data_IF_059563498166
#
_entry.id   IF_059563498166
#
_cell.length_a   1.000
_cell.length_b   1.000
_cell.length_c   1.000
_cell.angle_alpha   90.00
_cell.angle_beta   90.00
_cell.angle_gamma   90.00
#
_symmetry.space_group_name_H-M   'P 1'
#
loop_
_entity.id
_entity.type
_entity.pdbx_description
1 polymer ?
#
# COMPACT_ATOMS: atom_id res chain seq x y z
N UNK A 1 -65.50 -66.98 -2.92
CA UNK A 1 -64.05 -66.99 -3.15
C UNK A 1 -62.92 -66.83 -3.33
N UNK A 2 -62.31 -65.58 -2.51
CA UNK A 2 -61.30 -65.14 -3.38
C UNK A 2 -60.04 -65.46 -2.70
N UNK A 3 -59.02 -65.72 -3.36
CA UNK A 3 -57.88 -66.18 -3.37
C UNK A 3 -56.98 -65.05 -3.45
N UNK A 4 -55.93 -64.56 -2.14
CA UNK A 4 -55.37 -62.80 -1.78
C UNK A 4 -54.24 -64.25 -2.09
N UNK A 5 -53.42 -63.38 -2.76
CA UNK A 5 -52.09 -63.86 -3.58
C UNK A 5 -50.65 -62.49 -2.73
N UNK A 6 -50.30 -63.08 -1.43
CA UNK A 6 -49.61 -62.67 -0.93
C UNK A 6 -47.82 -62.57 -1.61
N UNK A 7 -48.05 -61.33 -2.42
CA UNK A 7 -46.27 -61.15 -2.37
C UNK A 7 -45.56 -61.17 -1.64
N UNK A 8 -44.58 -61.99 -2.04
CA UNK A 8 -43.07 -62.15 -0.53
C UNK A 8 -42.30 -60.88 -1.38
N UNK A 9 -42.09 -59.95 -0.58
CA UNK A 9 -40.95 -58.73 -1.27
C UNK A 9 -39.69 -59.30 -0.62
N UNK A 10 -38.68 -59.81 -1.92
CA UNK A 10 -37.72 -60.25 -1.11
C UNK A 10 -36.83 -59.23 -0.81
N UNK A 11 -36.46 -58.87 0.29
CA UNK A 11 -35.36 -57.84 1.18
C UNK A 11 -34.06 -58.48 0.54
N UNK A 12 -33.38 -57.48 -0.61
CA UNK A 12 -32.04 -57.35 -0.99
C UNK A 12 -31.28 -56.83 0.09
N UNK A 13 -30.24 -58.17 0.78
CA UNK A 13 -29.59 -58.07 1.97
C UNK A 13 -28.38 -57.32 1.31
N UNK A 14 -28.06 -56.06 1.46
CA UNK A 14 -26.68 -55.59 0.86
C UNK A 14 -26.26 -55.96 1.46
N UNK A 15 -24.86 -56.71 1.93
CA UNK A 15 -23.37 -57.37 2.60
C UNK A 15 -22.88 -55.32 2.68
N UNK A 16 -22.92 -55.68 3.39
CA UNK A 16 -22.19 -54.68 3.92
C UNK A 16 -20.56 -55.00 4.09
N UNK A 17 -19.91 -54.44 3.04
CA UNK A 17 -18.43 -54.96 3.48
C UNK A 17 -18.16 -54.31 4.67
N UNK A 18 -17.30 -55.13 5.15
CA UNK A 18 -16.42 -54.53 7.10
C UNK A 18 -15.33 -53.88 6.40
N UNK A 19 -15.29 -53.08 6.88
CA UNK A 19 -13.50 -52.50 6.45
C UNK A 19 -12.55 -52.82 7.66
N UNK A 20 -11.65 -53.11 7.11
CA UNK A 20 -10.60 -53.67 8.14
C UNK A 20 -9.59 -52.56 8.70
N UNK A 21 -9.05 -52.96 9.77
CA UNK A 21 -8.19 -52.29 10.97
C UNK A 21 -6.99 -51.63 9.55
N UNK A 22 -6.69 -52.55 9.06
CA UNK A 22 -5.06 -52.21 8.17
C UNK A 22 -5.35 -51.82 6.85
N UNK A 23 -6.85 -51.81 6.08
CA UNK A 23 -7.18 -50.99 5.55
C UNK A 23 -7.30 -49.66 5.73
N UNK A 24 -7.74 -49.09 6.67
CA UNK A 24 -7.84 -48.07 6.96
C UNK A 24 -6.63 -47.30 7.61
N UNK A 25 -5.80 -47.87 7.90
CA UNK A 25 -4.71 -47.79 8.80
C UNK A 25 -3.18 -46.94 7.01
N UNK A 26 -3.86 -48.14 5.92
CA UNK A 26 -2.95 -47.63 4.90
C UNK A 26 -3.42 -46.65 4.39
N UNK A 27 -4.96 -46.67 4.39
CA UNK A 27 -5.54 -45.20 3.47
C UNK A 27 -5.26 -44.19 4.34
N UNK A 28 -4.87 -43.79 5.96
CA UNK A 28 -4.74 -42.66 6.58
C UNK A 28 -3.13 -42.46 6.31
N UNK A 29 -1.91 -43.42 6.29
CA UNK A 29 -0.84 -43.36 5.86
C UNK A 29 -0.49 -42.26 4.61
N UNK A 30 -0.91 -43.13 3.09
CA UNK A 30 -1.09 -42.66 1.97
C UNK A 30 -1.40 -41.44 1.95
N UNK A 31 -2.67 -40.98 2.65
CA UNK A 31 -3.48 -39.33 3.18
C UNK A 31 -2.22 -38.56 3.51
N UNK A 32 -1.70 -39.23 4.56
CA UNK A 32 -0.35 -38.19 5.39
C UNK A 32 0.76 -38.32 4.32
N UNK A 33 1.01 -38.86 3.57
CA UNK A 33 2.41 -39.29 2.67
C UNK A 33 1.92 -37.67 1.74
N UNK A 34 0.79 -37.72 0.96
CA UNK A 34 0.31 -36.94 0.18
C UNK A 34 0.21 -35.77 0.74
N UNK A 35 -0.31 -35.65 1.91
CA UNK A 35 -0.85 -34.24 2.36
C UNK A 35 1.11 -33.62 2.64
N UNK A 36 1.77 -33.62 3.57
CA UNK A 36 2.74 -33.96 4.19
C UNK A 36 3.85 -33.35 3.14
N UNK A 37 3.64 -33.51 1.30
CA UNK A 37 4.46 -33.52 0.53
C UNK A 37 3.71 -31.97 -0.55
N UNK A 38 1.99 -32.12 -0.47
CA UNK A 38 1.22 -30.92 -1.05
C UNK A 38 1.31 -29.91 -0.56
N UNK A 39 1.61 -29.95 1.02
CA UNK A 39 1.15 -28.84 1.82
C UNK A 39 2.17 -27.66 1.42
N UNK A 40 3.78 -27.75 1.50
CA UNK A 40 4.40 -26.88 1.51
C UNK A 40 4.70 -26.28 -0.01
N UNK A 41 4.33 -27.17 -0.88
CA UNK A 41 4.07 -26.87 -2.32
C UNK A 41 2.88 -25.94 -2.32
N UNK A 42 1.75 -26.32 -2.17
CA UNK A 42 0.68 -25.28 -2.08
C UNK A 42 0.46 -23.82 -1.47
N UNK A 43 1.59 -23.79 -0.44
CA UNK A 43 2.18 -22.58 0.02
C UNK A 43 3.00 -22.05 -0.73
N UNK A 44 3.81 -22.83 -0.81
CA UNK A 44 4.93 -21.95 -1.95
C UNK A 44 4.80 -21.42 -2.96
N UNK A 45 3.59 -21.69 -3.61
CA UNK A 45 2.46 -21.72 -4.91
C UNK A 45 1.86 -20.70 -4.90
N UNK A 46 1.12 -20.08 -3.59
CA UNK A 46 0.51 -19.66 -3.18
C UNK A 46 1.25 -18.06 -2.57
N UNK A 47 2.26 -18.03 -2.15
CA UNK A 47 3.38 -16.94 -2.09
C UNK A 47 3.94 -16.47 -3.16
N UNK A 48 4.09 -17.42 -3.87
CA UNK A 48 4.88 -16.86 -5.21
C UNK A 48 3.61 -16.17 -6.18
N UNK A 49 2.51 -16.62 -5.58
CA UNK A 49 1.20 -15.85 -6.59
C UNK A 49 0.57 -14.36 -5.80
N UNK A 50 0.84 -14.06 -4.52
CA UNK A 50 0.83 -13.43 -4.10
C UNK A 50 1.61 -12.13 -4.24
N UNK A 51 3.21 -12.67 -4.73
CA UNK A 51 4.27 -11.17 -5.07
C UNK A 51 4.25 -10.78 -6.29
N UNK A 52 3.86 -11.96 -7.37
CA UNK A 52 3.23 -11.61 -8.90
C UNK A 52 1.82 -10.32 -8.47
N UNK A 53 1.30 -11.01 -7.62
CA UNK A 53 -0.10 -9.67 -7.73
C UNK A 53 0.16 -8.10 -6.67
N UNK A 54 1.43 -8.66 -5.76
CA UNK A 54 2.09 -7.39 -5.17
C UNK A 54 3.08 -6.01 -6.54
N UNK A 55 3.58 -7.01 -7.27
CA UNK A 55 4.27 -6.66 -8.21
C UNK A 55 3.24 -5.75 -9.74
N UNK A 56 2.53 -6.55 -9.86
CA UNK A 56 1.04 -6.29 -10.60
C UNK A 56 0.53 -4.52 -10.20
N UNK A 57 0.61 -4.77 -8.86
CA UNK A 57 0.08 -3.63 -8.08
C UNK A 57 0.91 -2.42 -8.18
N UNK A 58 2.36 -2.82 -8.09
CA UNK A 58 3.14 -1.53 -8.72
C UNK A 58 3.37 -1.02 -9.74
N UNK A 59 3.00 -1.98 -10.65
CA UNK A 59 3.35 -1.43 -12.38
C UNK A 59 2.23 -0.99 -12.25
N UNK A 60 0.82 -1.27 -11.95
CA UNK A 60 -0.29 -0.33 -11.93
C UNK A 60 -1.02 1.19 -11.27
N UNK A 61 0.49 1.26 -10.11
CA UNK A 61 0.77 2.30 -9.69
C UNK A 61 1.91 3.36 -10.04
N UNK A 62 2.70 2.69 -11.13
CA UNK A 62 3.97 3.51 -11.86
C UNK A 62 3.05 3.66 -13.19
N UNK A 63 2.10 2.76 -13.80
CA UNK A 63 1.33 3.40 -15.02
C UNK A 63 0.53 4.79 -14.56
N UNK A 64 -0.02 4.71 -13.40
CA UNK A 64 -0.67 6.10 -12.79
C UNK A 64 -0.03 7.18 -12.82
N UNK A 65 1.65 7.16 -12.35
CA UNK A 65 2.34 7.84 -11.93
C UNK A 65 2.32 8.74 -13.43
N UNK A 66 2.96 8.01 -14.41
CA UNK A 66 3.02 7.70 -15.54
C UNK A 66 2.21 9.18 -16.38
N UNK A 67 0.97 8.22 -16.17
CA UNK A 67 -0.26 9.22 -16.62
C UNK A 67 -0.79 10.31 -16.49
N UNK A 68 -0.39 10.47 -14.83
CA UNK A 68 -0.65 11.98 -14.28
C UNK A 68 0.74 12.90 -14.71
N UNK A 69 2.00 12.65 -14.83
CA UNK A 69 2.87 12.89 -15.55
C UNK A 69 2.67 13.29 -16.77
N UNK A 70 1.73 12.29 -17.91
CA UNK A 70 1.73 13.07 -19.07
C UNK A 70 0.30 14.34 -19.40
N UNK A 71 0.01 14.00 -18.36
CA UNK A 71 -1.25 15.07 -18.08
C UNK A 71 -1.23 16.27 -17.75
N UNK A 72 -0.64 16.82 -16.60
CA UNK A 72 -0.28 17.39 -15.58
C UNK A 72 1.17 17.93 -15.43
N UNK A 73 2.18 17.11 -16.00
CA UNK A 73 3.46 17.89 -16.32
C UNK A 73 4.29 17.23 -15.20
N UNK A 74 3.89 17.06 -13.99
CA UNK A 74 4.59 16.52 -13.13
C UNK A 74 4.59 15.38 -12.52
N UNK A 75 5.10 14.23 -11.69
CA UNK A 75 5.07 13.49 -10.93
C UNK A 75 3.53 13.89 -9.49
N UNK A 76 2.87 12.61 -9.28
CA UNK A 76 1.98 13.12 -7.89
C UNK A 76 2.71 14.03 -6.92
N UNK A 77 2.34 15.01 -6.15
CA UNK A 77 2.64 15.31 -4.66
C UNK A 77 2.65 14.66 -3.82
N UNK A 78 3.58 14.64 -2.82
CA UNK A 78 3.39 14.16 -1.36
C UNK A 78 2.42 14.57 -0.91
N UNK A 79 1.66 16.22 -1.28
CA UNK A 79 0.44 16.91 -0.04
C UNK A 79 1.28 18.13 0.75
N UNK A 80 0.26 18.28 1.66
CA UNK A 80 0.50 19.27 2.59
C UNK A 80 1.10 18.59 4.02
N UNK A 81 0.61 17.56 4.66
CA UNK A 81 0.95 16.89 5.77
C UNK A 81 -0.17 15.96 6.54
N UNK A 82 -0.11 15.17 7.37
CA UNK A 82 -0.79 14.10 7.99
C UNK A 82 -2.87 14.57 8.44
N UNK A 83 -2.69 16.07 8.71
CA UNK A 83 -4.06 16.42 8.72
C UNK A 83 -4.49 17.14 7.37
N UNK A 84 -3.99 17.02 6.42
CA UNK A 84 -5.03 16.99 5.52
C UNK A 84 -5.20 15.81 4.21
N UNK A 85 -6.32 15.70 4.11
CA UNK A 85 -6.99 14.50 3.18
C UNK A 85 -6.86 15.33 2.00
N UNK A 86 -6.88 14.26 0.43
CA UNK A 86 -7.13 14.63 -0.29
C UNK A 86 -8.33 15.55 -0.99
N UNK A 87 -8.01 16.50 -1.47
CA UNK A 87 -9.17 17.72 -2.20
C UNK A 87 -9.59 17.46 -3.50
N UNK A 88 -10.41 16.95 -4.27
CA UNK A 88 -10.52 17.14 -5.99
C UNK A 88 -10.50 18.19 -6.17
N UNK A 89 -11.05 19.51 -5.60
CA UNK A 89 -11.11 20.26 -6.31
C UNK A 89 -9.84 21.87 -6.33
N UNK A 90 -8.64 21.08 -5.46
CA UNK A 90 -7.44 22.19 -5.34
C UNK A 90 -6.82 21.51 -6.27
N UNK A 91 -6.93 20.71 -7.23
CA UNK A 91 -6.23 20.28 -8.63
C UNK A 91 -5.08 19.23 -8.36
N UNK A 92 -3.79 19.76 -8.63
CA UNK A 92 -2.92 19.00 -8.50
C UNK A 92 -1.59 19.50 -8.22
N UNK A 93 -0.27 19.04 -7.73
CA UNK A 93 0.62 19.84 -7.60
C UNK A 93 0.97 20.84 -6.17
N UNK A 94 1.67 21.27 -5.55
CA UNK A 94 1.65 22.14 -4.81
C UNK A 94 0.12 22.60 -3.98
N UNK A 95 -0.57 22.86 -5.03
CA UNK A 95 -2.04 23.05 -4.47
C UNK A 95 -2.57 21.52 -3.89
N UNK A 96 -2.18 20.34 -4.20
CA UNK A 96 -3.54 18.98 -3.66
C UNK A 96 -3.05 19.08 -1.90
N UNK A 97 -4.17 19.07 -1.33
CA UNK A 97 -4.06 18.82 0.02
C UNK A 97 -3.37 17.34 0.40
N UNK A 98 -4.12 16.09 -0.46
CA UNK A 98 -3.77 14.33 -0.80
C UNK A 98 -2.20 14.32 -0.75
N UNK A 99 -2.21 12.98 -0.34
CA UNK A 99 -0.86 11.85 -0.99
C UNK A 99 -1.02 11.85 -2.24
N UNK A 100 0.00 11.47 -2.81
CA UNK A 100 0.46 11.01 -4.00
C UNK A 100 -0.52 9.96 -4.39
N UNK A 101 -1.03 8.64 -3.78
CA UNK A 101 -1.64 8.00 -3.98
C UNK A 101 -3.57 8.11 -4.16
N UNK A 102 -3.67 9.33 -3.65
CA UNK A 102 -5.03 10.32 -4.34
C UNK A 102 -5.09 10.77 -5.29
N UNK A 103 -3.77 11.31 -5.88
CA UNK A 103 -3.56 12.38 -7.08
C UNK A 103 -3.66 11.54 -7.77
N UNK A 104 -3.38 10.02 -8.17
CA UNK A 104 -3.38 8.78 -8.71
C UNK A 104 -4.57 8.30 -8.91
N UNK A 105 -5.69 8.40 -7.68
CA UNK A 105 -6.72 7.39 -8.42
C UNK A 105 -7.74 7.61 -9.68
N UNK A 106 -7.76 8.81 -10.27
CA UNK A 106 -8.55 8.87 -11.77
C UNK A 106 -7.85 7.98 -12.41
N UNK A 107 -6.41 8.45 -12.72
CA UNK A 107 -5.65 6.87 -13.41
C UNK A 107 -6.43 5.53 -12.95
N UNK A 108 -6.06 4.99 -11.65
CA UNK A 108 -6.65 3.63 -11.20
C UNK A 108 -7.96 3.66 -11.38
N UNK A 109 -8.50 3.84 -12.17
CA UNK A 109 -9.51 3.74 -12.24
C UNK A 109 -10.85 3.93 -11.21
N UNK A 110 -10.40 5.17 -10.51
CA UNK A 110 -11.28 5.50 -8.99
C UNK A 110 -11.46 6.86 -9.22
N UNK A 111 -12.10 7.23 -10.00
CA UNK A 111 -12.18 8.18 -10.44
C UNK A 111 -14.00 8.96 -9.22
N UNK A 112 -14.52 7.85 -8.96
CA UNK A 112 -15.76 7.68 -7.76
C UNK A 112 -15.42 8.35 -6.56
N UNK A 113 -14.24 7.39 -6.14
CA UNK A 113 -13.69 7.67 -5.10
C UNK A 113 -12.88 9.52 -4.83
N UNK A 114 -12.30 9.62 -5.68
CA UNK A 114 -11.57 11.33 -6.55
C UNK A 114 -12.45 11.97 -5.93
N UNK A 115 -13.38 11.88 -6.14
CA UNK A 115 -14.91 13.04 -6.50
C UNK A 115 -15.26 12.95 -5.48
N UNK A 116 -15.19 12.52 -4.71
CA UNK A 116 -15.66 11.95 -3.22
C UNK A 116 -15.30 12.93 -2.36
N UNK A 117 -14.44 13.55 -2.42
CA UNK A 117 -13.54 14.34 -1.69
C UNK A 117 -13.69 15.86 -2.59
N UNK A 118 -14.35 16.09 -2.95
CA UNK A 118 -14.51 17.40 -3.72
C UNK A 118 -16.50 17.91 -3.80
N UNK A 119 -17.03 19.14 -3.28
CA UNK A 119 -17.97 19.79 -3.18
C UNK A 119 -18.04 21.20 -4.05
N UNK A 120 -16.70 21.43 -4.66
CA UNK A 120 -17.13 22.31 -5.66
C UNK A 120 -16.45 23.67 -4.82
N UNK A 121 -15.73 23.86 -3.92
CA UNK A 121 -15.23 24.93 -2.92
C UNK A 121 -14.23 24.78 -2.43
N UNK A 122 -13.00 24.58 -3.41
CA UNK A 122 -11.52 24.38 -3.02
C UNK A 122 -10.43 25.25 -1.96
N UNK A 123 -11.97 26.68 -1.20
CA UNK A 123 -10.89 27.18 -0.34
C UNK A 123 -12.02 27.34 1.05
N UNK A 124 -12.61 26.26 1.14
CA UNK A 124 -14.02 26.31 1.93
C UNK A 124 -13.89 25.14 2.57
N UNK A 125 -14.02 24.77 4.13
CA UNK A 125 -13.82 23.33 4.05
C UNK A 125 -15.61 23.31 4.62
N UNK A 126 -16.14 22.65 3.52
CA UNK A 126 -17.38 22.66 4.08
C UNK A 126 -17.88 21.58 4.81
N UNK A 127 -19.00 20.98 6.03
CA UNK A 127 -20.05 20.27 6.45
C UNK A 127 -19.86 19.06 5.56
N UNK A 128 -20.43 19.37 4.07
CA UNK A 128 -20.58 18.24 2.73
C UNK A 128 -18.79 17.78 2.82
N UNK A 129 -18.21 18.40 2.71
CA UNK A 129 -16.70 17.53 2.78
C UNK A 129 -16.12 17.00 3.41
N UNK A 130 -16.36 17.16 4.80
CA UNK A 130 -16.09 17.19 6.06
C UNK A 130 -16.77 15.23 5.77
N UNK A 131 -18.24 14.73 6.04
CA UNK A 131 -18.58 13.46 5.80
C UNK A 131 -18.49 13.23 4.47
N UNK A 132 -18.22 13.50 3.23
CA UNK A 132 -18.00 12.99 1.84
C UNK A 132 -16.37 12.29 2.16
N UNK A 133 -15.39 12.80 2.93
CA UNK A 133 -14.22 12.71 2.72
C UNK A 133 -13.96 11.54 3.82
N UNK A 134 -14.60 11.79 5.05
CA UNK A 134 -14.68 10.50 5.77
C UNK A 134 -15.29 9.52 5.33
N UNK A 135 -16.42 9.25 4.57
CA UNK A 135 -16.62 8.32 3.71
C UNK A 135 -15.73 7.34 2.63
N UNK A 136 -14.89 8.64 2.37
CA UNK A 136 -13.65 8.15 1.23
C UNK A 136 -12.49 7.51 1.86
N UNK A 137 -12.16 8.01 3.09
CA UNK A 137 -11.24 7.07 4.21
C UNK A 137 -11.65 5.63 4.26
N UNK A 138 -12.87 5.51 4.16
CA UNK A 138 -13.58 4.11 4.65
C UNK A 138 -13.50 3.33 3.28
N UNK A 139 -13.10 3.61 2.01
CA UNK A 139 -13.28 3.05 1.06
C UNK A 139 -11.94 2.29 0.74
N UNK A 140 -12.05 0.77 0.37
CA UNK A 140 -10.87 0.11 0.45
C UNK A 140 -10.37 0.50 -1.34
N UNK A 141 -9.06 0.40 -1.46
CA UNK A 141 -8.32 -0.17 -3.20
C UNK A 141 -7.95 -0.92 -2.62
N UNK A 142 -8.15 -2.17 -3.25
CA UNK A 142 -7.29 -3.21 -3.00
C UNK A 142 -5.84 -3.40 -3.98
N UNK A 143 -5.76 -2.53 -4.82
CA UNK A 143 -4.25 -1.95 -5.51
C UNK A 143 -3.84 -1.37 -4.57
N UNK A 144 -3.65 -0.66 -3.77
CA UNK A 144 -3.15 -0.20 -2.50
C UNK A 144 -2.40 -1.45 -1.17
N UNK A 145 -2.83 -2.48 -1.51
CA UNK A 145 -2.64 -3.17 -0.61
C UNK A 145 -1.87 -4.56 -0.96
N UNK A 146 -0.65 -5.19 -0.06
CA UNK A 146 -0.15 -6.20 -0.40
C UNK A 146 -0.82 -7.68 0.10
N UNK A 147 -0.84 -8.54 -0.82
CA UNK A 147 -1.66 -10.12 -0.11
C UNK A 147 -0.88 -10.86 0.42
N UNK A 148 0.45 -10.40 0.47
CA UNK A 148 0.95 -11.55 1.53
C UNK A 148 0.73 -10.97 2.67
N UNK A 149 0.97 -9.42 2.88
CA UNK A 149 0.99 -8.82 4.16
C UNK A 149 -0.67 -9.05 5.03
N UNK A 150 -1.45 -8.50 4.49
CA UNK A 150 -2.76 -8.63 5.15
C UNK A 150 -3.80 -8.52 3.66
N UNK A 151 -5.14 -8.36 4.12
CA UNK A 151 -6.06 -8.52 3.68
C UNK A 151 -6.41 -7.10 3.08
N UNK A 152 -7.06 -6.91 1.92
CA UNK A 152 -7.29 -5.66 1.66
C UNK A 152 -8.65 -5.37 2.30
N UNK A 153 -9.17 -4.33 3.32
CA UNK A 153 -10.27 -3.72 4.52
C UNK A 153 -9.69 -2.77 4.90
N UNK A 154 -10.33 -2.44 5.68
CA UNK A 154 -10.89 -1.45 6.44
C UNK A 154 -9.80 -1.67 8.30
N UNK A 155 -8.61 -1.05 8.52
CA UNK A 155 -7.91 -0.99 9.71
C UNK A 155 -8.33 0.02 10.87
N UNK A 156 -8.18 -0.79 12.15
CA UNK A 156 -8.65 0.14 13.30
C UNK A 156 -7.48 1.33 13.23
N UNK A 157 -7.78 2.53 13.54
CA UNK A 157 -7.31 4.07 13.50
C UNK A 157 -6.97 3.99 14.87
N UNK A 158 -5.75 3.63 15.38
CA UNK A 158 -4.97 4.14 16.82
C UNK A 158 -5.06 5.71 16.93
N UNK A 159 -5.38 6.14 17.68
CA UNK A 159 -5.39 7.34 18.62
C UNK A 159 -4.20 7.01 19.19
N UNK A 160 -3.41 7.88 18.71
CA UNK A 160 -1.84 8.28 19.35
C UNK A 160 -2.51 9.24 20.96
N UNK A 161 -2.29 8.34 22.06
CA UNK A 161 -2.62 8.74 23.33
C UNK A 161 -2.79 9.77 23.35
N UNK A 162 -3.63 10.91 23.37
CA UNK A 162 -3.95 12.12 23.74
C UNK A 162 -4.23 13.12 22.07
N UNK A 163 -4.56 12.45 21.00
CA UNK A 163 -4.62 13.45 19.93
C UNK A 163 -5.75 12.45 19.89
N UNK A 164 -7.15 13.37 19.80
CA UNK A 164 -8.45 12.64 19.73
C UNK A 164 -8.82 12.29 18.29
N UNK A 165 -8.75 10.93 17.38
CA UNK A 165 -8.62 10.41 16.76
C UNK A 165 -8.43 11.31 15.07
N UNK A 166 -6.97 11.72 15.51
CA UNK A 166 -6.26 12.71 14.19
C UNK A 166 -7.36 13.12 13.52
N UNK A 167 -7.48 14.44 13.57
CA UNK A 167 -8.52 15.27 12.97
C UNK A 167 -8.31 15.46 11.64
N UNK A 168 -8.22 15.05 10.72
CA UNK A 168 -7.79 15.53 9.46
C UNK A 168 -8.76 16.88 9.53
N UNK A 169 -8.63 18.15 8.72
CA UNK A 169 -9.06 19.31 8.43
C UNK A 169 -10.26 19.19 7.91
N UNK A 170 -10.27 18.15 6.65
CA UNK A 170 -10.69 18.79 5.88
C UNK A 170 -11.61 16.90 5.66
N UNK A 171 -11.86 16.26 6.82
CA UNK A 171 -12.35 15.17 7.09
C UNK A 171 -13.00 14.91 8.56
N UNK A 172 -14.47 14.55 8.42
CA UNK A 172 -14.55 13.93 9.49
C UNK A 172 -13.84 12.73 10.65
N UNK A 173 -13.92 12.61 11.78
CA UNK A 173 -12.45 11.33 12.71
C UNK A 173 -13.76 10.07 12.09
N UNK A 174 -13.04 8.98 11.62
CA UNK A 174 -13.77 7.68 11.88
C UNK A 174 -13.09 6.60 12.66
N UNK A 175 -13.67 5.91 13.00
CA UNK A 175 -12.60 4.67 13.72
C UNK A 175 -12.09 3.58 13.00
N UNK A 176 -12.35 3.23 11.35
CA UNK A 176 -11.60 2.66 10.70
C UNK A 176 -11.30 3.19 9.41
N UNK A 177 -10.16 2.92 9.05
CA UNK A 177 -9.41 3.58 7.39
C UNK A 177 -8.73 2.50 6.38
N UNK A 178 -8.81 3.22 5.18
CA UNK A 178 -8.21 2.43 4.18
C UNK A 178 -6.71 2.55 4.48
N UNK A 179 -5.57 1.84 3.96
CA UNK A 179 -4.50 1.94 4.45
C UNK A 179 -3.59 1.63 2.64
N UNK A 180 -2.36 2.01 2.78
CA UNK A 180 -1.00 1.69 1.69
C UNK A 180 -0.65 0.57 2.25
N UNK A 181 0.22 -0.23 1.17
CA UNK A 181 1.53 -0.79 1.49
C UNK A 181 2.43 -0.09 0.78
N UNK A 182 1.85 0.80 -0.14
CA UNK A 182 3.41 1.22 -0.62
C UNK A 182 3.68 2.38 -0.52
N UNK A 183 4.60 2.97 -0.81
CA UNK A 183 5.17 4.51 -0.49
C UNK A 183 5.59 5.13 -1.99
N UNK A 184 5.98 6.60 -1.66
CA UNK A 184 6.40 6.95 -2.74
C UNK A 184 8.35 7.15 -2.15
N UNK A 185 9.08 7.30 -2.76
CA UNK A 185 10.22 7.73 -3.15
C UNK A 185 10.93 8.79 -2.45
N UNK A 186 11.11 9.24 -1.32
CA UNK A 186 11.21 10.50 -0.64
C UNK A 186 13.00 11.06 -0.91
N UNK A 187 13.65 10.28 -1.26
CA UNK A 187 14.77 10.97 -1.65
C UNK A 187 16.05 9.70 -0.68
N UNK A 188 17.24 10.35 -0.83
CA UNK A 188 18.05 9.60 0.47
C UNK A 188 18.27 11.03 1.84
N UNK A 189 17.64 12.07 1.48
CA UNK A 189 18.14 13.23 2.38
C UNK A 189 16.56 13.32 3.12
N UNK A 190 16.50 12.66 4.44
CA UNK A 190 15.49 12.56 5.25
C UNK A 190 15.04 14.07 5.99
N UNK A 191 14.06 14.39 5.00
CA UNK A 191 13.16 15.79 5.40
C UNK A 191 11.53 15.57 5.76
N UNK A 192 11.26 15.59 6.91
CA UNK A 192 9.59 15.70 7.13
C UNK A 192 8.98 16.62 7.50
N UNK A 193 8.01 16.38 6.78
CA UNK A 193 7.15 17.67 6.77
C UNK A 193 6.01 17.62 7.81
N UNK A 194 5.37 16.84 8.60
CA UNK A 194 4.58 16.64 9.48
C UNK A 194 3.28 17.02 9.30
N UNK A 195 2.65 17.59 10.30
CA UNK A 195 1.46 17.76 9.88
C UNK A 195 0.61 18.48 9.14
N UNK A 196 1.53 19.54 8.33
CA UNK A 196 1.04 20.12 7.44
C UNK A 196 0.75 21.80 7.99
N UNK A 197 0.57 22.82 7.37
CA UNK A 197 0.37 23.95 8.33
C UNK A 197 -1.17 23.84 8.43
N UNK A 198 -1.77 24.92 9.59
CA UNK A 198 -3.02 24.83 9.94
C UNK A 198 -4.25 25.78 8.76
N UNK A 199 -5.58 25.75 8.42
CA UNK A 199 -6.37 25.85 7.70
C UNK A 199 -6.30 27.46 6.69
N UNK A 200 -5.71 28.47 8.30
CA UNK A 200 -6.00 29.29 7.26
C UNK A 200 -4.44 29.41 7.14
N UNK A 201 -3.25 28.97 6.86
CA UNK A 201 -1.71 29.22 6.66
C UNK A 201 -2.22 28.52 5.59
N UNK A 202 -2.24 27.06 5.31
CA UNK A 202 -2.75 26.20 4.20
C UNK A 202 -3.32 27.21 3.03
N UNK A 203 -4.51 27.72 3.13
CA UNK A 203 -5.30 28.44 2.14
C UNK A 203 -4.28 29.45 1.89
N UNK A 204 -3.73 30.47 3.02
CA UNK A 204 -3.18 31.65 2.70
C UNK A 204 -1.78 31.38 1.53
N UNK A 205 -1.49 29.89 1.18
CA UNK A 205 -0.35 29.54 0.87
C UNK A 205 1.17 29.55 1.68
N UNK A 206 0.87 29.77 2.98
CA UNK A 206 2.20 29.51 3.57
C UNK A 206 2.28 28.73 4.88
N UNK A 207 3.30 28.57 5.81
CA UNK A 207 3.29 27.63 6.80
C UNK A 207 3.97 26.30 6.44
N UNK A 208 4.18 26.28 5.02
CA UNK A 208 5.27 25.18 4.78
C UNK A 208 6.24 25.23 5.07
N UNK A 209 6.98 23.98 5.06
CA UNK A 209 8.25 23.78 5.02
C UNK A 209 9.07 23.90 4.01
N UNK A 210 9.61 24.12 4.04
CA UNK A 210 11.49 24.60 3.51
C UNK A 210 11.67 22.84 2.55
N UNK A 211 11.31 22.67 1.47
CA UNK A 211 11.61 21.26 1.51
C UNK A 211 12.66 21.41 0.18
N UNK A 212 13.86 22.35 0.00
CA UNK A 212 15.11 22.59 -0.88
C UNK A 212 16.05 21.55 0.72
N UNK A 213 16.59 20.44 -1.11
CA UNK A 213 17.35 19.47 -0.27
C UNK A 213 16.61 18.04 -0.48
N UNK A 214 15.00 18.37 -0.53
CA UNK A 214 14.22 16.86 -1.13
C UNK A 214 15.08 16.49 -2.70
N UNK A 215 15.25 14.94 -2.26
CA UNK A 215 15.83 15.00 -3.59
C UNK A 215 15.64 13.31 -4.48
N UNK A 216 13.89 12.76 -3.80
CA UNK A 216 13.05 12.15 -3.87
C UNK A 216 12.40 12.45 -5.24
N UNK A 217 11.67 11.38 -5.80
CA UNK A 217 10.08 11.71 -6.87
C UNK A 217 8.60 12.42 -6.37
N UNK A 218 8.91 12.68 -4.76
CA UNK A 218 7.55 13.16 -4.43
C UNK A 218 7.73 13.63 -2.62
N UNK A 219 7.52 14.71 -2.54
CA UNK A 219 7.57 15.47 -1.09
C UNK A 219 6.50 16.02 -0.80
N UNK A 220 6.55 17.58 0.37
CA UNK A 220 5.35 18.16 0.25
C UNK A 220 5.15 18.86 -0.59
N UNK A 221 4.12 18.82 -1.37
CA UNK A 221 4.19 20.33 -2.42
C UNK A 221 4.93 20.19 -3.83
N UNK A 222 5.26 18.92 -4.09
CA UNK A 222 6.17 18.42 -4.95
C UNK A 222 6.19 18.78 -6.36
N UNK A 223 6.52 19.03 -7.40
CA UNK A 223 6.03 19.27 -8.67
C UNK A 223 7.38 18.75 -9.59
N UNK A 224 8.06 17.65 -9.49
CA UNK A 224 9.14 16.42 -9.96
C UNK A 224 8.70 16.37 -11.40
N UNK A 225 9.49 16.75 -12.50
CA UNK A 225 9.35 16.17 -13.81
C UNK A 225 10.22 14.96 -14.20
N UNK A 226 9.94 14.12 -14.69
CA UNK A 226 10.87 13.59 -15.00
C UNK A 226 11.58 13.68 -15.51
N UNK A 227 12.00 14.82 -16.54
CA UNK A 227 12.99 15.38 -16.59
C UNK A 227 14.23 15.63 -15.54
N UNK A 228 13.50 16.11 -14.47
CA UNK A 228 14.65 16.42 -13.45
C UNK A 228 15.19 15.07 -12.70
N UNK A 229 15.19 14.07 -13.61
CA UNK A 229 15.45 12.69 -12.83
C UNK A 229 17.15 12.55 -13.10
N UNK A 230 18.24 13.10 -13.08
CA UNK A 230 19.26 13.59 -13.80
C UNK A 230 20.18 11.95 -14.02
N UNK A 231 19.62 10.69 -12.93
CA UNK A 231 20.51 9.59 -12.71
C UNK A 231 19.91 8.54 -13.44
N UNK A 232 19.12 8.84 -14.30
CA UNK A 232 18.20 8.07 -15.54
C UNK A 232 16.87 7.78 -14.65
N UNK A 233 15.81 7.51 -15.37
CA UNK A 233 14.53 7.09 -14.66
C UNK A 233 14.69 5.74 -14.70
N UNK A 234 15.87 4.74 -15.30
CA UNK A 234 15.95 3.18 -14.77
C UNK A 234 16.57 3.06 -13.72
N UNK A 235 17.23 4.32 -13.19
CA UNK A 235 18.20 3.77 -11.91
C UNK A 235 18.07 4.66 -10.77
N UNK A 236 16.31 5.10 -10.58
CA UNK A 236 15.44 5.66 -9.57
C UNK A 236 14.31 5.23 -9.52
N UNK A 237 14.05 4.91 -7.85
CA UNK A 237 12.45 4.58 -7.70
C UNK A 237 12.15 5.34 -7.26
N UNK A 238 10.33 4.74 -7.84
CA UNK A 238 9.48 6.01 -7.74
C UNK A 238 9.23 5.65 -6.58
N UNK A 239 8.06 4.05 -6.74
CA UNK A 239 7.43 3.81 -5.82
C UNK A 239 7.34 2.07 -5.11
N UNK A 240 7.33 1.83 -3.76
CA UNK A 240 8.27 0.91 -3.76
C UNK A 240 7.19 0.28 -2.48
N UNK A 241 7.49 -0.99 -1.92
CA UNK A 241 6.85 -2.05 -0.80
C UNK A 241 7.61 -1.03 0.34
N UNK A 242 6.78 -0.87 1.53
CA UNK A 242 7.29 -0.04 3.34
C UNK A 242 7.38 -0.81 3.98
N UNK A 243 8.41 -1.04 4.88
CA UNK A 243 8.65 -1.83 6.09
C UNK A 243 7.41 -1.70 6.99
N UNK A 244 6.94 -2.43 7.59
CA UNK A 244 5.90 -2.01 8.74
C UNK A 244 6.37 -3.39 9.82
N UNK A 245 6.28 -3.46 11.19
CA UNK A 245 6.39 -4.03 12.30
C UNK A 245 4.35 -5.17 12.42
N UNK A 246 4.78 -6.25 11.67
CA UNK A 246 3.79 -7.11 11.99
C UNK A 246 2.80 -7.03 13.10
N UNK A 247 3.16 -6.99 14.11
CA UNK A 247 2.59 -7.22 15.02
C UNK A 247 1.44 -5.59 15.49
N UNK A 248 1.71 -4.99 14.09
CA UNK A 248 0.51 -3.78 14.56
C UNK A 248 -0.18 -3.47 12.78
N UNK A 249 -0.27 -4.74 12.26
CA UNK A 249 -0.97 -4.82 10.43
C UNK A 249 -2.03 -4.18 10.71
N UNK A 250 -2.70 -4.56 11.88
CA UNK A 250 -4.18 -4.31 11.97
C UNK A 250 -4.75 -3.15 12.69
N UNK A 251 -3.78 -2.79 13.86
CA UNK A 251 -4.06 -2.03 14.68
C UNK A 251 -3.54 -0.57 14.79
N UNK A 252 -3.27 -0.23 13.54
CA UNK A 252 -2.50 1.34 13.33
C UNK A 252 -2.05 1.76 14.45
N UNK A 253 -1.27 0.88 14.90
CA UNK A 253 0.26 1.56 16.02
C UNK A 253 1.15 1.79 15.74
N UNK A 254 1.52 1.19 14.37
CA UNK A 254 2.55 1.92 13.81
C UNK A 254 2.48 3.52 12.96
N UNK A 255 3.24 4.15 13.17
CA UNK A 255 3.18 5.14 12.79
C UNK A 255 3.80 5.45 11.18
N UNK A 256 3.99 4.37 10.66
CA UNK A 256 3.87 4.08 9.37
C UNK A 256 2.56 3.86 8.35
N UNK A 257 1.62 3.56 9.35
CA UNK A 257 0.11 2.75 9.03
C UNK A 257 -0.59 3.06 9.66
N UNK A 258 -0.91 4.43 10.41
CA UNK A 258 -1.71 4.89 11.51
C UNK A 258 -2.90 5.97 10.70
N UNK A 259 -2.64 6.53 9.42
CA UNK A 259 -3.03 7.11 8.48
C UNK A 259 -3.71 6.55 7.12
N UNK A 260 -5.05 7.12 6.56
CA UNK A 260 -5.18 6.71 5.27
C UNK A 260 -4.29 6.99 4.23
N UNK A 261 -4.58 6.02 3.09
CA UNK A 261 -3.82 6.52 2.03
C UNK A 261 -4.25 7.64 1.22
N UNK A 262 -5.20 8.58 1.42
CA UNK A 262 -6.03 9.92 0.81
C UNK A 262 -5.23 10.94 1.78
N UNK A 263 -4.63 10.94 2.79
CA UNK A 263 -3.80 11.56 3.96
C UNK A 263 -2.63 12.16 3.24
N UNK A 264 -1.94 13.19 3.13
CA UNK A 264 -1.11 13.43 3.21
C UNK A 264 0.38 13.35 3.66
N UNK A 265 0.68 12.17 4.21
CA UNK A 265 1.30 11.88 5.67
C UNK A 265 2.90 11.46 4.89
N UNK A 266 3.71 11.88 5.72
CA UNK A 266 5.34 11.24 5.76
C UNK A 266 5.79 10.36 6.24
N UNK A 267 5.08 9.84 6.73
CA UNK A 267 5.77 8.36 7.30
C UNK A 267 4.78 7.11 6.60
N UNK A 268 3.44 7.27 6.57
CA UNK A 268 2.43 6.32 5.66
C UNK A 268 2.59 6.37 4.30
N UNK A 269 3.06 7.49 3.72
CA UNK A 269 2.62 7.30 2.05
C UNK A 269 4.33 7.81 1.25
N UNK A 270 5.60 7.73 2.36
CA UNK A 270 6.76 8.12 1.53
C UNK A 270 7.91 7.45 2.69
N UNK A 271 9.18 6.98 1.70
CA UNK A 271 10.45 6.14 2.27
C UNK A 271 11.57 7.09 2.08
N UNK A 272 12.37 6.86 2.70
CA UNK A 272 13.80 7.56 2.53
C UNK A 272 14.84 6.17 2.24
N UNK A 273 16.03 6.67 1.52
CA UNK A 273 16.92 5.53 1.37
C UNK A 273 18.12 5.83 1.91
N UNK A 274 17.74 6.70 3.22
CA UNK A 274 19.04 7.23 3.90
C UNK A 274 19.32 5.56 4.81
N UNK A 275 18.48 4.53 5.24
CA UNK A 275 18.27 3.60 5.67
C UNK A 275 18.35 2.33 4.57
N UNK A 276 18.94 1.17 4.53
CA UNK A 276 18.95 -0.20 3.80
C UNK A 276 17.30 -0.31 4.21
N UNK A 277 16.64 -1.42 3.23
CA UNK A 277 15.30 -2.04 3.15
C UNK A 277 15.67 -3.10 4.22
N UNK A 278 14.44 -3.41 5.02
CA UNK A 278 14.36 -4.58 5.98
C UNK A 278 13.28 -5.05 5.47
N UNK A 279 13.72 -6.45 5.95
CA UNK A 279 11.94 -7.67 5.73
C UNK A 279 11.02 -7.16 7.25
N UNK A 280 9.93 -7.24 7.04
CA UNK A 280 9.01 -6.80 8.37
C UNK A 280 9.35 -7.75 9.33
N UNK A 281 9.58 -7.14 10.75
CA UNK A 281 9.60 -7.62 11.98
C UNK A 281 9.25 -7.50 12.89
N UNK A 282 8.84 -7.91 13.63
CA UNK A 282 8.05 -8.11 15.08
C UNK A 282 9.01 -7.27 15.87
N UNK A 283 8.45 -6.55 16.80
CA UNK A 283 8.99 -5.85 18.16
C UNK A 283 9.90 -4.48 17.47
N UNK A 284 10.20 -4.64 16.32
CA UNK A 284 10.82 -3.65 15.67
C UNK A 284 10.19 -2.22 15.12
N UNK A 285 10.16 -1.07 15.36
CA UNK A 285 9.95 0.22 15.14
C UNK A 285 10.72 0.91 14.21
N UNK A 286 10.03 1.01 12.55
CA UNK A 286 10.94 1.96 11.68
C UNK A 286 10.42 2.28 10.68
N UNK A 287 9.93 3.35 10.46
CA UNK A 287 8.21 3.72 9.94
C UNK A 287 8.62 4.57 8.34
N UNK A 288 10.14 4.89 8.32
CA UNK A 288 10.67 5.62 7.08
C UNK A 288 11.12 5.28 5.92
N UNK A 289 11.49 3.39 6.07
CA UNK A 289 11.74 3.06 4.77
C UNK A 289 11.39 1.95 4.07
N UNK A 290 12.12 1.74 3.28
CA UNK A 290 11.47 0.32 2.20
C UNK A 290 11.59 -0.81 2.37
N UNK A 291 10.46 -1.70 2.63
CA UNK A 291 10.49 -3.28 3.52
C UNK A 291 9.43 -3.63 2.44
N UNK A 292 9.71 -5.03 2.93
CA UNK A 292 8.31 -6.05 2.95
C UNK A 292 8.21 -7.31 3.83
N UNK A 293 6.97 -7.72 3.76
CA UNK A 293 7.12 -8.97 4.13
C UNK A 293 7.47 -10.51 3.21
N UNK A 294 7.98 -9.76 1.96
CA UNK A 294 8.07 -10.80 0.96
C UNK A 294 9.90 -11.87 1.62
N UNK A 295 9.92 -13.00 1.56
CA UNK A 295 11.13 -13.55 1.88
C UNK A 295 12.68 -12.83 0.91
N UNK A 296 13.37 -12.60 1.09
CA UNK A 296 14.62 -12.11 0.21
C UNK A 296 14.48 -10.70 -0.17
N UNK A 297 13.81 -9.89 -0.41
CA UNK A 297 13.68 -8.92 -0.55
C UNK A 297 12.38 -7.98 -0.73
N UNK A 298 12.32 -6.43 -1.63
CA UNK A 298 11.13 -6.39 -1.48
C UNK A 298 10.59 -5.51 -2.71
N UNK A 299 10.06 -5.64 -3.49
CA UNK A 299 9.04 -4.60 -4.53
C UNK A 299 9.32 -3.17 -4.89
N UNK A 300 9.88 -2.81 -5.89
CA UNK A 300 9.66 -1.58 -6.47
C UNK A 300 9.51 -1.25 -7.52
N UNK A 301 8.93 -0.41 -8.06
CA UNK A 301 8.73 0.69 -9.62
C UNK A 301 9.85 1.55 -9.38
N UNK A 302 10.62 1.45 -10.80
CA UNK A 302 11.41 2.28 -11.02
C UNK A 302 10.76 3.57 -11.98
N UNK A 303 11.23 4.85 -11.99
CA UNK A 303 10.71 6.00 -12.98
C UNK A 303 10.49 5.46 -14.13
N UNK A 304 11.57 4.93 -15.01
CA UNK A 304 11.02 3.93 -15.65
C UNK A 304 9.89 3.35 -16.36
N UNK A 305 8.94 2.91 -15.35
CA UNK A 305 7.88 1.70 -15.27
C UNK A 305 8.21 0.68 -15.00
N UNK A 306 9.44 0.21 -15.12
CA UNK A 306 9.56 -1.07 -14.59
C UNK A 306 9.70 -1.22 -13.30
N UNK A 307 9.28 -2.79 -12.79
CA UNK A 307 8.94 -3.34 -11.44
C UNK A 307 10.47 -4.51 -11.16
N UNK A 308 11.49 -4.45 -10.12
CA UNK A 308 12.08 -5.00 -9.90
C UNK A 308 12.20 -5.37 -8.60
N UNK A 309 12.51 -6.67 -8.09
CA UNK A 309 12.63 -6.98 -7.24
C UNK A 309 14.03 -6.82 -6.29
N UNK A 310 14.19 -6.28 -5.19
CA UNK A 310 15.98 -5.73 -4.42
C UNK A 310 15.41 -6.23 -3.16
N UNK A 311 16.92 -7.05 -2.95
CA UNK A 311 17.47 -8.25 -2.04
C UNK A 311 17.68 -6.86 -1.05
N UNK A 312 17.48 -7.72 0.15
CA UNK A 312 17.31 -7.07 1.68
C UNK A 312 18.81 -6.45 1.91
N UNK A 313 20.05 -7.01 1.27
CA UNK A 313 21.11 -7.48 1.44
C UNK A 313 21.76 -6.74 0.56
N UNK A 314 20.93 -5.60 -0.57
CA UNK A 314 21.72 -4.23 -1.25
C UNK A 314 22.59 -3.35 -0.26
N UNK A 315 23.47 -2.95 -1.19
CA UNK A 315 24.76 -2.10 -0.78
C UNK A 315 23.90 -1.12 0.12
N UNK A 316 24.45 -0.21 1.09
CA UNK A 316 23.49 0.65 1.73
C UNK A 316 24.26 1.97 1.18
N UNK A 317 25.43 2.31 0.06
CA UNK A 317 25.37 3.51 -0.83
C UNK A 317 24.56 3.49 -2.56
N UNK A 318 24.42 1.75 -2.37
CA UNK A 318 23.70 1.63 -3.85
C UNK A 318 22.47 2.05 -3.74
N UNK A 319 22.06 1.74 -2.41
CA UNK A 319 20.33 1.84 -2.42
C UNK A 319 20.14 3.61 -2.14
N UNK A 320 20.87 4.13 -1.70
CA UNK A 320 20.64 5.33 -1.26
C UNK A 320 20.77 6.04 -2.96
N UNK A 321 21.71 6.05 -3.26
CA UNK A 321 22.00 6.65 -5.08
C UNK A 321 20.65 6.34 -5.63
N UNK A 322 20.05 4.77 -5.24
CA UNK A 322 18.85 4.33 -6.16
C UNK A 322 17.40 5.55 -5.65
N UNK A 323 17.76 5.95 -4.98
CA UNK A 323 16.45 6.72 -4.25
C UNK A 323 16.83 8.58 -4.45
N UNK A 324 17.80 9.02 -5.09
CA UNK A 324 18.30 10.19 -5.12
C UNK A 324 18.04 10.01 -6.91
N UNK A 325 17.25 11.50 -6.88
CA UNK A 325 17.64 11.78 -8.21
C UNK A 325 18.28 12.71 -9.17
N UNK A 326 19.54 13.28 -8.39
CA UNK A 326 20.19 14.27 -8.63
C UNK A 326 21.66 14.40 -8.63
N UNK A 327 22.02 12.91 -7.74
CA UNK A 327 23.83 12.83 -7.77
C UNK A 327 24.77 12.77 -8.46
N UNK A 328 23.99 12.44 -9.70
CA UNK A 328 24.65 11.94 -10.79
C UNK A 328 24.82 10.59 -10.90
N UNK A 329 24.94 9.50 -9.79
CA UNK A 329 25.62 8.54 -9.79
C UNK A 329 24.94 7.26 -10.40
N UNK A 330 25.56 6.67 -11.84
CA UNK A 330 24.34 5.53 -12.01
C UNK A 330 25.32 3.96 -11.62
N UNK A 331 24.06 3.48 -11.19
CA UNK A 331 24.83 2.24 -10.05
C UNK A 331 23.48 1.32 -10.92
N UNK A 332 24.16 -0.04 -11.17
CA UNK A 332 23.43 -1.10 -11.48
C UNK A 332 23.30 -2.07 -10.32
N UNK A 333 22.23 -2.74 -10.01
CA UNK A 333 21.55 -3.72 -9.44
C UNK A 333 22.45 -5.41 -10.12
N UNK A 334 23.22 -5.65 -9.62
CA UNK A 334 23.74 -7.26 -9.83
C UNK A 334 22.06 -7.94 -9.99
N UNK A 335 22.56 -8.24 -11.07
CA UNK A 335 21.28 -9.47 -11.57
C UNK A 335 20.89 -10.90 -10.98
#
# INVERSE_FOLDING_TARGET
MRVVYLRRSARSCFRRAAFTLVELLVVIAIIGILVSLLLPAVQSAREAARRIQCTNNLKQISLAFHNHHDTFKSLPSGGWGWYWMGDADRGVGAKQTGSWAFSILPQMEQQSLYNLCGDGQPNVISPQQLASTARATETVVGGFICPSRRAAALYDRAIAAGVPGGHAYNADPVPRTNRSDYVANAGDTKIMWGSGPDVANGFAGTGFLNMNGSNGVSHQRSEVKLSDIFDGTSNTYMVGEKYLNPDHYRTGLDYGDDHSFLAADDFDMHAWTDNPPLRDRSGFADFWRFGSNHPGGFNVAYCDGSVRHVVFSVDATVHRFLGNTRDRQSVSLPE
#
